data_IF_047716239480
#
_entry.id   IF_047716239480
#
_cell.length_a   1.000
_cell.length_b   1.000
_cell.length_c   1.000
_cell.angle_alpha   90.00
_cell.angle_beta   90.00
_cell.angle_gamma   90.00
#
_symmetry.space_group_name_H-M   'P 1'
#
loop_
_entity.id
_entity.type
_entity.pdbx_description
1 polymer ?
#
# COMPACT_ATOMS: atom_id res chain seq x y z
N UNK A 1 -17.90 22.45 -53.45
CA UNK A 1 -16.34 21.93 -52.54
C UNK A 1 -16.18 23.76 -52.97
N UNK A 2 -15.66 24.32 -51.93
CA UNK A 2 -14.94 25.50 -51.80
C UNK A 2 -13.69 25.89 -53.22
N UNK A 3 -13.81 26.49 -54.19
CA UNK A 3 -12.99 26.51 -54.73
C UNK A 3 -11.65 27.41 -54.66
N UNK A 4 -11.92 28.32 -53.60
CA UNK A 4 -11.42 29.27 -52.96
C UNK A 4 -10.37 28.51 -51.80
N UNK A 5 -8.72 28.84 -51.77
CA UNK A 5 -7.62 28.55 -51.16
C UNK A 5 -8.45 29.60 -49.82
N UNK A 6 -8.36 28.58 -48.64
CA UNK A 6 -8.38 29.32 -47.04
C UNK A 6 -7.52 30.09 -46.51
N UNK A 7 -6.18 30.29 -46.79
CA UNK A 7 -5.11 30.64 -46.89
C UNK A 7 -4.78 31.76 -47.34
N UNK A 8 -4.93 32.65 -48.77
CA UNK A 8 -5.23 33.37 -49.71
C UNK A 8 -6.26 33.71 -50.28
N UNK A 9 -7.11 33.41 -50.49
CA UNK A 9 -8.55 33.69 -50.65
C UNK A 9 -8.86 33.48 -51.82
N UNK A 10 -7.63 33.26 -52.67
CA UNK A 10 -7.57 32.94 -54.23
C UNK A 10 -8.30 31.47 -54.68
N UNK A 11 -8.98 31.70 -55.95
CA UNK A 11 -9.24 30.82 -56.44
C UNK A 11 -8.34 29.28 -57.11
N UNK A 12 -8.58 28.35 -57.12
CA UNK A 12 -7.73 27.01 -57.64
C UNK A 12 -7.60 26.36 -56.47
N UNK A 13 -8.31 25.89 -55.54
CA UNK A 13 -8.13 25.25 -54.94
C UNK A 13 -7.60 23.78 -54.65
N UNK A 14 -6.70 23.18 -54.75
CA UNK A 14 -6.61 21.58 -55.37
C UNK A 14 -6.84 20.57 -54.25
N UNK A 15 -6.88 20.75 -52.86
CA UNK A 15 -7.06 19.91 -51.97
C UNK A 15 -7.82 20.26 -51.00
N UNK A 16 -8.49 19.94 -50.27
CA UNK A 16 -9.34 19.88 -49.36
C UNK A 16 -9.72 18.95 -47.82
N UNK A 17 -9.80 19.64 -46.73
CA UNK A 17 -9.47 19.02 -45.52
C UNK A 17 -10.87 18.43 -45.42
N UNK A 18 -11.14 16.96 -45.31
CA UNK A 18 -11.80 16.00 -44.94
C UNK A 18 -12.74 16.18 -43.77
N UNK A 19 -12.44 17.16 -42.90
CA UNK A 19 -13.49 17.39 -41.14
C UNK A 19 -13.63 18.84 -42.19
N UNK A 20 -13.66 19.95 -42.15
CA UNK A 20 -14.49 20.74 -42.03
C UNK A 20 -14.49 21.29 -43.87
N UNK A 21 -13.58 20.92 -44.68
CA UNK A 21 -14.34 20.72 -46.13
C UNK A 21 -13.76 22.44 -47.00
N UNK A 22 -12.74 22.77 -46.28
CA UNK A 22 -12.31 24.32 -47.23
C UNK A 22 -10.93 24.03 -47.81
N UNK A 23 -10.76 24.60 -48.79
CA UNK A 23 -9.70 24.35 -49.65
C UNK A 23 -8.44 25.02 -49.62
N UNK A 24 -7.02 24.33 -50.16
CA UNK A 24 -6.32 24.70 -50.07
C UNK A 24 -5.38 24.44 -51.02
N UNK A 25 -4.24 25.23 -51.55
CA UNK A 25 -3.41 24.64 -52.65
C UNK A 25 -2.14 24.02 -51.68
N UNK A 26 -2.12 23.11 -52.58
CA UNK A 26 -1.70 21.42 -51.97
C UNK A 26 -0.20 21.89 -51.72
N UNK A 27 0.75 22.59 -52.26
CA UNK A 27 1.95 22.88 -52.38
C UNK A 27 2.31 23.65 -51.31
N UNK A 28 1.32 24.61 -51.26
CA UNK A 28 2.05 26.52 -50.65
C UNK A 28 1.56 26.44 -49.66
N UNK A 29 0.14 26.12 -49.38
CA UNK A 29 -0.83 25.98 -47.64
C UNK A 29 -1.43 24.90 -47.45
N UNK A 30 -0.73 23.60 -47.80
CA UNK A 30 -1.45 22.35 -46.92
C UNK A 30 -0.48 22.15 -46.10
N UNK A 31 1.04 22.19 -46.52
CA UNK A 31 2.31 21.77 -45.84
C UNK A 31 2.35 20.63 -46.45
N UNK A 32 1.96 20.01 -47.19
CA UNK A 32 2.29 18.58 -48.19
C UNK A 32 2.99 18.63 -49.11
N UNK A 33 3.59 17.79 -49.67
CA UNK A 33 4.52 17.47 -50.42
C UNK A 33 3.65 17.01 -51.69
N UNK A 34 4.69 17.16 -52.88
CA UNK A 34 3.57 17.33 -54.72
C UNK A 34 3.67 15.39 -54.36
N UNK A 35 4.17 14.48 -53.89
CA UNK A 35 3.21 13.16 -54.39
C UNK A 35 2.33 13.20 -52.77
N UNK A 36 2.15 13.65 -51.87
CA UNK A 36 1.30 13.21 -50.94
C UNK A 36 0.02 14.24 -51.61
N UNK A 37 0.23 15.33 -52.05
CA UNK A 37 -1.23 15.77 -52.89
C UNK A 37 -1.31 15.07 -54.43
N UNK A 38 -0.83 14.77 -54.66
CA UNK A 38 -0.80 13.71 -56.06
C UNK A 38 -2.05 12.01 -55.68
N UNK A 39 -1.49 11.91 -54.07
CA UNK A 39 -2.10 10.83 -53.67
C UNK A 39 -3.53 11.28 -53.28
N UNK A 40 -3.84 12.78 -52.70
CA UNK A 40 -5.52 13.01 -51.97
C UNK A 40 -6.20 13.59 -53.68
N UNK A 41 -5.64 13.68 -54.66
CA UNK A 41 -6.80 14.17 -55.97
C UNK A 41 -6.76 12.41 -56.57
N UNK A 42 -6.52 11.44 -55.89
CA UNK A 42 -7.22 9.85 -56.42
C UNK A 42 -8.50 10.10 -55.58
N UNK A 43 -9.85 9.83 -57.15
CA UNK A 43 -11.26 9.31 -56.17
C UNK A 43 -11.32 8.06 -55.46
N UNK A 44 -9.84 7.36 -55.24
CA UNK A 44 -10.42 6.17 -54.37
C UNK A 44 -9.32 6.24 -53.38
N UNK A 45 -8.97 7.14 -52.92
CA UNK A 45 -8.16 7.66 -51.66
C UNK A 45 -8.25 7.25 -50.09
N UNK A 46 -7.48 6.28 -49.54
CA UNK A 46 -7.71 5.98 -48.39
C UNK A 46 -7.08 7.22 -47.17
N UNK A 47 -6.17 7.67 -47.95
CA UNK A 47 -5.49 8.62 -47.44
C UNK A 47 -6.46 9.90 -46.97
N UNK A 48 -6.72 10.82 -45.95
CA UNK A 48 -7.42 11.51 -45.13
C UNK A 48 -6.37 12.88 -45.04
N UNK A 49 -6.78 14.17 -45.26
CA UNK A 49 -6.29 15.25 -45.44
C UNK A 49 -6.96 16.20 -43.96
N UNK A 50 -6.32 16.60 -43.21
CA UNK A 50 -6.88 17.34 -41.85
C UNK A 50 -6.02 18.71 -41.88
N UNK A 51 -6.60 20.08 -42.10
CA UNK A 51 -5.72 21.24 -42.17
C UNK A 51 -5.32 21.57 -40.77
N UNK A 52 -4.20 22.48 -40.71
CA UNK A 52 -4.01 22.62 -39.05
C UNK A 52 -4.65 22.73 -37.83
N UNK A 53 -5.41 23.70 -38.21
CA UNK A 53 -6.74 23.80 -37.22
C UNK A 53 -8.11 22.68 -36.74
N UNK A 54 -7.97 21.71 -38.02
CA UNK A 54 -9.08 20.64 -38.00
C UNK A 54 -7.97 19.42 -37.06
N UNK A 55 -6.35 19.14 -37.32
CA UNK A 55 -5.83 18.13 -37.08
C UNK A 55 -5.78 18.21 -34.86
N UNK A 56 -5.64 19.68 -34.94
CA UNK A 56 -5.68 18.83 -33.36
C UNK A 56 -7.34 18.30 -32.82
N UNK A 57 -8.49 19.24 -33.57
CA UNK A 57 -9.76 18.36 -33.39
C UNK A 57 -10.36 16.89 -33.45
N UNK A 58 -8.83 16.22 -34.50
CA UNK A 58 -8.89 15.06 -34.75
C UNK A 58 -8.35 14.40 -33.45
N UNK A 59 -7.28 14.98 -32.75
CA UNK A 59 -6.64 14.20 -31.80
C UNK A 59 -7.92 14.47 -30.18
N UNK A 60 -8.95 15.54 -30.50
CA UNK A 60 -9.26 15.36 -29.54
C UNK A 60 -10.54 14.49 -29.39
N UNK A 61 -10.95 14.05 -30.84
CA UNK A 61 -12.37 13.63 -31.31
C UNK A 61 -11.65 11.68 -30.95
N UNK A 62 -10.46 11.55 -30.98
CA UNK A 62 -9.77 10.70 -30.63
C UNK A 62 -9.78 9.92 -29.12
N UNK A 63 -9.45 11.35 -28.84
CA UNK A 63 -9.62 11.16 -27.23
C UNK A 63 -10.39 10.99 -26.62
N UNK A 64 -11.57 11.46 -27.12
CA UNK A 64 -13.14 11.22 -26.68
C UNK A 64 -13.43 9.83 -26.87
N UNK A 65 -13.17 9.07 -27.69
CA UNK A 65 -13.45 7.89 -27.84
C UNK A 65 -12.41 6.74 -26.72
N UNK A 66 -11.53 7.01 -26.33
CA UNK A 66 -10.52 6.50 -25.25
C UNK A 66 -11.19 6.98 -23.80
N UNK A 67 -11.46 7.74 -23.51
CA UNK A 67 -12.53 8.36 -22.55
C UNK A 67 -13.85 8.08 -22.43
N UNK A 68 -14.74 8.08 -23.37
CA UNK A 68 -15.70 7.03 -23.43
C UNK A 68 -15.36 5.55 -23.15
N UNK A 69 -14.73 5.05 -23.71
CA UNK A 69 -14.20 3.35 -23.15
C UNK A 69 -14.13 3.29 -21.70
N UNK A 70 -13.32 4.83 -21.38
CA UNK A 70 -12.58 3.85 -19.84
C UNK A 70 -13.78 4.65 -18.71
N UNK A 71 -15.32 5.33 -19.47
CA UNK A 71 -16.48 5.64 -18.18
C UNK A 71 -17.11 4.19 -18.34
N UNK A 72 -16.93 3.50 -19.80
CA UNK A 72 -18.25 2.48 -19.63
C UNK A 72 -17.04 1.42 -18.72
N UNK A 73 -15.78 1.21 -18.59
CA UNK A 73 -15.51 0.46 -17.94
C UNK A 73 -15.32 0.84 -16.23
N UNK A 74 -15.70 2.16 -16.06
CA UNK A 74 -16.01 2.74 -14.45
C UNK A 74 -17.66 2.09 -14.30
N UNK A 75 -18.67 2.49 -15.30
CA UNK A 75 -19.90 2.38 -15.45
C UNK A 75 -20.10 1.09 -14.98
N UNK A 76 -19.23 0.38 -16.04
CA UNK A 76 -19.17 -1.74 -15.20
C UNK A 76 -18.77 -1.98 -13.62
N UNK A 77 -17.66 -1.51 -13.44
CA UNK A 77 -17.30 -1.25 -12.29
C UNK A 77 -17.94 -1.00 -11.18
N UNK A 78 -18.07 0.00 -11.34
CA UNK A 78 -19.61 0.13 -10.37
C UNK A 78 -20.56 -0.66 -10.16
N UNK A 79 -21.27 -1.10 -11.39
CA UNK A 79 -22.49 -1.92 -10.82
C UNK A 79 -21.89 -3.12 -10.43
N UNK A 80 -20.98 -3.90 -10.51
CA UNK A 80 -20.46 -5.04 -10.00
C UNK A 80 -19.90 -4.84 -8.55
N UNK A 81 -19.46 -3.30 -8.53
CA UNK A 81 -19.63 -2.90 -7.13
C UNK A 81 -21.37 -3.34 -6.47
N UNK A 82 -21.66 -2.20 -6.57
CA UNK A 82 -23.13 -2.11 -6.32
C UNK A 82 -24.03 -3.83 -6.44
N UNK A 83 -23.74 -4.43 -6.78
CA UNK A 83 -24.12 -6.00 -7.11
C UNK A 83 -23.76 -6.73 -5.82
N UNK A 84 -22.36 -6.58 -5.56
CA UNK A 84 -21.63 -6.99 -4.44
C UNK A 84 -22.44 -6.38 -2.99
N UNK A 85 -22.40 -5.29 -2.69
CA UNK A 85 -23.33 -4.54 -1.83
C UNK A 85 -24.19 -4.73 -1.56
N UNK A 86 -25.08 -5.06 -2.78
CA UNK A 86 -26.89 -5.80 -2.78
C UNK A 86 -26.65 -6.63 -1.80
N UNK A 87 -25.88 -7.80 -3.03
CA UNK A 87 -25.86 -9.22 -2.21
C UNK A 87 -25.39 -9.19 -0.44
N UNK A 88 -24.20 -8.35 -0.30
CA UNK A 88 -24.10 -8.29 1.41
C UNK A 88 -25.44 -7.91 2.21
N UNK A 89 -26.18 -6.98 1.70
CA UNK A 89 -27.21 -6.04 2.47
C UNK A 89 -28.32 -7.10 1.88
N UNK A 90 -29.02 -8.08 1.26
CA UNK A 90 -29.92 -8.83 1.17
C UNK A 90 -29.35 -9.81 2.48
N UNK A 91 -28.37 -10.42 2.25
CA UNK A 91 -28.16 -11.45 3.28
C UNK A 91 -28.71 -10.79 4.49
N UNK A 92 -28.87 -9.62 5.15
CA UNK A 92 -28.53 -9.06 6.32
C UNK A 92 -29.98 -8.83 6.77
N UNK A 93 -31.29 -8.98 5.26
CA UNK A 93 -32.46 -9.20 6.01
C UNK A 93 -33.36 -10.26 6.16
N UNK A 94 -32.55 -11.53 5.97
CA UNK A 94 -33.55 -12.60 6.11
C UNK A 94 -33.18 -13.47 7.30
N UNK A 95 -32.43 -12.87 7.99
CA UNK A 95 -32.05 -14.42 9.06
C UNK A 95 -32.12 -13.77 10.57
N UNK A 96 -33.18 -13.82 11.55
CA UNK A 96 -33.68 -13.12 12.79
C UNK A 96 -32.87 -14.55 13.48
N UNK A 97 -31.55 -15.48 12.96
CA UNK A 97 -30.80 -16.73 14.05
C UNK A 97 -29.90 -16.58 13.60
N UNK A 98 -29.21 -15.65 13.12
CA UNK A 98 -27.93 -16.36 12.32
C UNK A 98 -26.63 -15.52 12.70
N UNK A 99 -27.27 -13.95 13.19
CA UNK A 99 -26.67 -12.80 13.13
C UNK A 99 -25.22 -12.69 14.59
N UNK A 100 -25.91 -13.21 15.78
CA UNK A 100 -25.00 -13.53 16.59
C UNK A 100 -23.72 -14.38 16.10
N UNK A 101 -23.53 -15.32 15.28
CA UNK A 101 -22.76 -15.98 14.83
C UNK A 101 -21.56 -15.22 14.00
N UNK A 102 -22.24 -14.78 12.93
CA UNK A 102 -21.36 -13.52 12.22
C UNK A 102 -21.17 -12.38 12.28
N UNK A 103 -21.35 -11.84 14.02
CA UNK A 103 -20.85 -10.78 14.34
C UNK A 103 -19.71 -11.40 14.93
N UNK A 104 -20.06 -13.14 15.76
CA UNK A 104 -18.93 -12.76 16.72
C UNK A 104 -17.96 -13.44 15.68
N UNK A 105 -18.07 -13.88 14.82
CA UNK A 105 -16.92 -14.18 13.85
C UNK A 105 -16.09 -13.10 13.40
N UNK A 106 -16.25 -12.00 13.19
CA UNK A 106 -16.32 -10.95 12.94
C UNK A 106 -15.69 -10.15 14.10
N UNK A 107 -15.77 -10.10 15.75
CA UNK A 107 -14.69 -10.15 16.54
C UNK A 107 -13.93 -10.72 16.80
N UNK A 108 -14.66 -11.89 16.31
CA UNK A 108 -13.08 -13.41 16.82
C UNK A 108 -11.95 -12.71 15.60
N UNK A 109 -12.03 -12.52 14.25
CA UNK A 109 -11.21 -12.11 13.30
C UNK A 109 -10.46 -11.44 14.39
N UNK A 110 -11.03 -9.36 14.37
CA UNK A 110 -10.57 -8.50 15.07
C UNK A 110 -9.62 -9.01 16.10
N UNK A 111 -10.29 -10.05 16.69
CA UNK A 111 -9.39 -9.97 18.22
C UNK A 111 -7.82 -11.10 17.64
N UNK A 112 -8.00 -11.82 17.13
CA UNK A 112 -7.17 -12.72 16.64
C UNK A 112 -5.92 -11.64 15.97
N UNK A 113 -6.23 -10.60 14.96
CA UNK A 113 -5.57 -9.81 14.81
C UNK A 113 -4.63 -8.92 15.23
N UNK A 114 -5.46 -8.18 16.61
CA UNK A 114 -5.09 -7.60 17.39
C UNK A 114 -3.96 -8.39 18.31
N UNK A 115 -4.76 -9.91 18.49
CA UNK A 115 -3.50 -10.41 19.17
C UNK A 115 -2.06 -10.89 18.72
N UNK A 116 -2.09 -10.99 17.08
CA UNK A 116 -0.72 -11.70 16.70
C UNK A 116 0.02 -10.10 16.30
N UNK A 117 -0.63 -9.08 16.28
CA UNK A 117 0.19 -7.85 16.54
C UNK A 117 0.64 -7.55 18.07
N UNK A 118 0.27 -8.09 18.63
CA UNK A 118 0.34 -7.82 20.56
C UNK A 118 1.66 -8.88 20.29
N UNK A 119 1.68 -9.90 20.19
CA UNK A 119 2.69 -10.71 19.50
C UNK A 119 3.75 -10.57 19.30
N UNK A 120 3.37 -10.09 17.87
CA UNK A 120 4.76 -9.65 17.52
C UNK A 120 5.41 -8.13 17.66
N UNK A 121 4.97 -7.41 18.64
CA UNK A 121 5.11 -5.79 19.55
C UNK A 121 6.26 -6.90 20.93
N UNK A 122 5.82 -8.28 21.50
CA UNK A 122 6.55 -8.67 22.60
C UNK A 122 7.53 -9.57 22.19
N UNK A 123 7.53 -10.26 20.69
CA UNK A 123 8.72 -11.20 20.89
C UNK A 123 9.89 -10.60 21.06
N UNK A 124 10.06 -9.36 20.97
CA UNK A 124 11.69 -8.51 21.90
C UNK A 124 11.54 -8.60 23.44
N UNK A 125 10.55 -9.17 23.75
CA UNK A 125 10.72 -8.97 25.55
C UNK A 125 10.92 -10.00 25.88
N UNK A 126 11.80 -9.96 26.93
CA UNK A 126 12.25 -11.40 28.02
C UNK A 126 11.74 -10.85 29.13
N UNK A 127 11.11 -11.60 29.90
CA UNK A 127 10.61 -11.72 31.48
C UNK A 127 11.51 -12.25 32.48
N UNK A 128 12.10 -11.69 33.21
CA UNK A 128 13.51 -11.97 34.08
C UNK A 128 12.73 -11.99 35.73
N UNK A 129 12.79 -12.94 36.06
CA UNK A 129 12.41 -13.35 37.02
C UNK A 129 13.74 -13.82 38.51
N UNK A 130 13.83 -13.25 39.70
CA UNK A 130 14.34 -13.63 41.07
C UNK A 130 15.46 -12.57 40.96
N UNK A 131 15.64 -11.91 39.94
CA UNK A 131 16.97 -10.46 39.88
C UNK A 131 16.31 -9.74 41.40
N UNK A 132 17.59 -9.84 42.64
CA UNK A 132 17.29 -8.64 43.16
C UNK A 132 17.56 -7.69 43.19
N UNK A 133 16.72 -7.13 43.78
CA UNK A 133 16.08 -5.39 44.06
C UNK A 133 17.77 -4.28 44.10
N UNK A 134 18.21 -3.97 43.35
CA UNK A 134 18.90 -2.65 43.71
C UNK A 134 18.57 -1.63 44.19
N UNK A 135 19.23 -1.55 45.07
CA UNK A 135 18.94 -0.12 46.35
C UNK A 135 19.60 1.17 45.60
N UNK A 136 18.83 2.02 46.03
CA UNK A 136 20.06 4.04 45.14
C UNK A 136 19.64 4.32 44.24
N UNK A 137 20.17 5.24 43.81
CA UNK A 137 20.17 6.23 42.89
C UNK A 137 20.26 5.66 41.38
N UNK A 138 21.64 4.70 41.54
CA UNK A 138 22.30 4.20 40.48
C UNK A 138 21.23 2.88 40.31
N UNK A 139 20.30 2.32 40.75
CA UNK A 139 19.56 1.27 40.19
C UNK A 139 19.18 0.45 39.35
N UNK A 140 19.34 1.34 38.17
CA UNK A 140 19.13 0.61 37.14
C UNK A 140 20.17 0.70 36.33
N UNK A 141 21.31 1.41 36.80
CA UNK A 141 22.42 0.93 35.84
C UNK A 141 22.95 -0.45 36.84
N UNK A 142 22.93 -0.51 38.10
CA UNK A 142 22.85 -1.97 38.82
C UNK A 142 22.38 -3.00 38.07
N UNK A 143 20.80 -2.68 38.05
CA UNK A 143 20.00 -3.95 36.99
C UNK A 143 20.53 -4.57 35.64
N UNK A 144 20.96 -3.22 35.09
CA UNK A 144 21.11 -3.33 33.42
C UNK A 144 22.62 -4.56 33.55
N UNK A 145 24.10 -3.94 34.47
CA UNK A 145 24.76 -4.79 34.51
C UNK A 145 24.53 -5.93 34.83
N UNK A 146 23.85 -6.11 35.64
CA UNK A 146 23.55 -7.61 36.28
C UNK A 146 22.89 -8.55 34.90
N UNK A 147 22.08 -7.68 34.10
CA UNK A 147 21.36 -8.40 33.08
C UNK A 147 22.03 -8.41 31.71
N UNK A 148 23.37 -7.45 31.27
CA UNK A 148 24.29 -7.95 30.39
C UNK A 148 24.85 -8.66 30.71
N UNK A 149 25.75 -8.62 31.87
CA UNK A 149 26.46 -9.84 32.06
C UNK A 149 25.92 -11.69 31.91
N UNK A 150 25.02 -11.43 32.38
CA UNK A 150 24.20 -12.67 32.66
C UNK A 150 23.62 -12.99 30.89
N UNK A 151 23.00 -12.35 29.94
CA UNK A 151 23.15 -12.33 28.78
C UNK A 151 24.23 -12.81 27.45
N UNK A 152 25.26 -11.76 28.15
CA UNK A 152 26.22 -11.92 27.55
C UNK A 152 27.41 -13.69 27.65
N UNK A 153 27.00 -14.12 28.99
CA UNK A 153 27.40 -15.23 29.58
C UNK A 153 26.34 -16.35 28.65
N UNK A 154 25.25 -16.30 28.24
CA UNK A 154 24.46 -16.98 27.35
C UNK A 154 24.64 -17.47 26.07
N UNK A 155 24.91 -15.79 25.35
CA UNK A 155 25.53 -15.18 23.90
C UNK A 155 26.06 -14.35 23.63
N UNK A 156 27.49 -14.66 23.39
CA UNK A 156 28.30 -13.70 23.55
C UNK A 156 27.85 -12.42 21.94
N UNK A 157 27.22 -13.22 20.89
CA UNK A 157 26.32 -12.30 19.35
C UNK A 157 25.46 -11.39 19.87
N UNK A 158 24.84 -11.46 21.40
CA UNK A 158 23.30 -10.69 21.48
C UNK A 158 24.16 -9.03 21.41
N UNK A 159 23.43 -8.00 21.16
CA UNK A 159 23.56 -7.12 20.80
C UNK A 159 23.25 -6.31 22.48
N UNK A 160 23.59 -6.10 23.42
CA UNK A 160 23.65 -5.68 24.79
C UNK A 160 23.50 -4.08 24.85
N UNK A 161 24.04 -3.57 24.00
CA UNK A 161 24.29 -1.91 24.16
C UNK A 161 22.81 -1.50 23.82
N UNK A 162 22.08 -1.77 23.07
CA UNK A 162 20.58 -1.18 22.61
C UNK A 162 19.79 -1.88 23.70
N UNK A 163 19.80 -2.59 24.36
CA UNK A 163 19.30 -3.21 25.15
C UNK A 163 18.09 -2.40 26.34
N UNK A 164 16.96 -2.54 26.52
CA UNK A 164 16.32 -1.65 27.54
C UNK A 164 15.49 -2.59 28.71
N UNK A 165 15.52 -2.09 29.86
CA UNK A 165 15.37 -2.87 31.09
C UNK A 165 14.64 -2.22 31.88
N UNK A 166 13.41 -2.82 32.01
CA UNK A 166 12.19 -2.05 33.13
C UNK A 166 11.57 -3.26 34.28
N UNK A 167 12.04 -2.54 35.21
CA UNK A 167 11.17 -3.82 36.91
C UNK A 167 9.54 -3.07 36.39
N UNK A 168 8.82 -4.43 36.37
CA UNK A 168 7.47 -4.41 36.82
C UNK A 168 6.92 -4.84 37.74
N UNK A 169 5.46 -4.01 37.65
CA UNK A 169 5.41 -3.93 39.43
C UNK A 169 5.43 -2.47 40.36
N UNK A 170 4.71 -2.52 41.60
CA UNK A 170 5.38 -1.89 42.66
C UNK A 170 6.08 -2.70 43.19
N UNK A 171 6.72 -1.92 43.82
CA UNK A 171 7.97 -2.31 44.65
C UNK A 171 7.70 -2.80 46.47
N UNK A 172 7.89 -4.01 47.38
CA UNK A 172 8.26 -4.44 47.75
C UNK A 172 9.08 -5.15 48.36
N UNK A 173 9.15 -5.38 49.77
CA UNK A 173 10.57 -5.82 50.58
C UNK A 173 10.45 -7.08 50.61
N UNK A 174 8.99 -7.99 50.52
CA UNK A 174 9.47 -9.39 50.22
C UNK A 174 9.62 -10.00 49.24
N UNK A 175 9.39 -9.57 48.03
CA UNK A 175 9.47 -9.78 46.83
C UNK A 175 10.66 -9.04 45.82
N UNK A 176 11.18 -10.09 45.15
CA UNK A 176 12.07 -9.36 44.23
C UNK A 176 10.85 -8.83 43.03
N UNK A 177 10.38 -7.90 42.02
CA UNK A 177 9.85 -7.75 41.13
C UNK A 177 10.51 -8.16 39.77
N UNK A 178 9.65 -8.65 38.63
CA UNK A 178 10.00 -9.20 37.80
C UNK A 178 10.68 -8.02 36.51
N UNK A 179 11.92 -7.82 35.58
CA UNK A 179 12.34 -7.47 35.19
C UNK A 179 12.42 -7.49 33.29
N UNK A 180 11.02 -6.53 32.91
CA UNK A 180 11.20 -6.83 31.49
C UNK A 180 12.30 -6.30 30.70
N UNK A 181 12.96 -7.15 29.95
CA UNK A 181 14.13 -6.83 29.18
C UNK A 181 13.66 -6.53 28.11
N UNK A 182 14.24 -5.78 27.40
CA UNK A 182 13.96 -5.57 25.38
C UNK A 182 15.16 -5.25 24.86
N UNK A 183 14.82 -6.33 24.09
CA UNK A 183 16.25 -6.86 22.89
C UNK A 183 15.72 -5.86 21.81
N UNK A 184 16.66 -6.00 20.57
CA UNK A 184 16.46 -5.22 19.39
C UNK A 184 16.02 -6.09 18.41
N UNK A 185 16.86 -7.47 18.62
CA UNK A 185 16.06 -8.34 17.81
C UNK A 185 14.91 -10.03 18.19
N UNK A 186 14.67 -10.02 17.36
CA UNK A 186 13.47 -11.36 18.74
C UNK A 186 14.43 -12.80 18.29
N UNK A 187 15.39 -13.09 17.38
CA UNK A 187 16.15 -13.77 17.37
C UNK A 187 17.06 -14.20 18.68
N UNK A 188 17.68 -12.57 18.64
CA UNK A 188 18.55 -13.20 20.24
C UNK A 188 17.98 -13.31 21.39
N UNK A 189 16.55 -12.80 21.45
CA UNK A 189 15.19 -13.45 22.46
C UNK A 189 15.19 -14.99 22.66
N UNK A 190 14.70 -15.28 20.97
CA UNK A 190 15.20 -17.08 20.91
C UNK A 190 16.10 -17.93 21.42
N UNK A 191 17.25 -17.27 20.71
CA UNK A 191 18.66 -17.76 21.23
C UNK A 191 19.16 -18.10 23.25
N UNK A 192 18.42 -17.01 23.69
CA UNK A 192 18.36 -16.82 24.72
C UNK A 192 17.40 -17.38 25.59
N UNK A 193 16.25 -17.62 25.37
CA UNK A 193 15.20 -18.66 26.00
C UNK A 193 15.57 -20.24 25.48
N UNK A 194 16.11 -20.51 24.08
CA UNK A 194 16.69 -21.74 23.88
C UNK A 194 18.19 -22.35 24.49
N UNK A 195 18.68 -21.57 25.35
CA UNK A 195 19.61 -21.96 25.95
C UNK A 195 19.33 -20.95 27.79
N UNK A 196 17.83 -21.14 28.01
CA UNK A 196 17.82 -20.89 28.79
C UNK A 196 18.50 -21.47 30.27
N UNK A 197 18.28 -22.62 30.49
CA UNK A 197 19.60 -23.29 31.43
C UNK A 197 20.74 -22.86 31.90
N UNK A 198 21.46 -22.03 31.34
CA UNK A 198 23.07 -21.31 30.89
C UNK A 198 22.43 -19.76 31.62
N UNK A 199 21.16 -19.54 31.94
CA UNK A 199 20.97 -18.34 32.19
C UNK A 199 20.68 -18.22 33.62
N UNK A 200 21.46 -17.52 34.16
CA UNK A 200 21.73 -17.31 36.11
C UNK A 200 20.19 -17.39 36.61
N UNK A 201 19.05 -16.59 35.92
CA UNK A 201 17.76 -16.24 36.63
C UNK A 201 16.78 -16.96 35.74
N UNK A 202 15.90 -17.17 36.42
CA UNK A 202 14.54 -17.54 36.06
C UNK A 202 13.84 -16.75 34.39
N UNK A 203 13.90 -17.20 33.10
CA UNK A 203 13.73 -16.34 32.02
C UNK A 203 12.26 -17.08 31.51
N UNK A 204 11.39 -15.80 30.96
CA UNK A 204 9.89 -16.60 30.11
C UNK A 204 10.11 -15.06 29.08
N UNK A 205 9.39 -15.71 28.32
CA UNK A 205 8.56 -14.57 27.07
C UNK A 205 7.44 -14.05 27.36
N UNK A 206 8.07 -12.72 27.00
CA UNK A 206 6.13 -11.66 27.32
C UNK A 206 5.27 -12.44 26.75
N UNK A 207 4.37 -12.99 27.33
CA UNK A 207 2.78 -13.47 26.69
C UNK A 207 1.96 -12.24 26.87
N UNK A 208 0.80 -12.57 25.71
CA UNK A 208 -0.53 -11.89 26.24
C UNK A 208 -1.11 -12.44 27.04
N UNK A 209 -2.67 -12.02 27.49
CA UNK A 209 -3.12 -12.23 28.14
C UNK A 209 -3.66 -13.62 27.63
N UNK A 210 -4.12 -13.77 26.09
CA UNK A 210 -4.60 -14.91 25.49
C UNK A 210 -3.41 -15.85 25.48
N UNK A 211 -2.22 -15.67 25.96
CA UNK A 211 -1.49 -16.94 26.10
C UNK A 211 -0.90 -17.19 27.60
N UNK A 212 -1.86 -16.50 28.42
CA UNK A 212 -1.02 -16.77 30.14
C UNK A 212 -2.34 -18.06 30.35
#
# INVERSE_FOLDING_TARGET
MSTTCTKCERSGADVHCDLCKNGYHGINYSGLSRSEVSCLKSENRKLKFYCENCSDIKAILNNMVDLSNTVKSLQEEVNNLKFVVKQNTLAEKTTDKTTDNIVNNNLITENIVVEIFERKKRETNLIVYNVEESNGIERKNKDFNKIKSAVQNVSESVATDTMKIIRLGKYSQERNRPIKVIIERPEDVHAILKNKTKFPYSCQPDRTPMQR
#
